data_IF_335668080944
#
_entry.id   IF_335668080944
#
_cell.length_a   1.000
_cell.length_b   1.000
_cell.length_c   1.000
_cell.angle_alpha   90.00
_cell.angle_beta   90.00
_cell.angle_gamma   90.00
#
_symmetry.space_group_name_H-M   'P 1'
#
loop_
_entity.id
_entity.type
_entity.pdbx_description
1 polymer ?
#
# COMPACT_ATOMS: atom_id res chain seq x y z
N UNK A 1 -14.72 -12.58 39.09
CA UNK A 1 -13.56 -11.99 38.65
C UNK A 1 -12.97 -12.38 37.13
N UNK A 2 -13.85 -13.16 36.77
CA UNK A 2 -13.62 -13.88 34.93
C UNK A 2 -14.43 -12.82 33.98
N UNK A 3 -15.18 -11.95 34.21
CA UNK A 3 -15.22 -10.88 33.46
C UNK A 3 -14.99 -9.84 32.81
N UNK A 4 -13.66 -9.53 33.93
CA UNK A 4 -12.51 -8.27 33.63
C UNK A 4 -11.93 -8.81 32.46
N UNK A 5 -11.07 -10.21 32.66
CA UNK A 5 -9.60 -10.55 31.60
C UNK A 5 -10.77 -10.92 30.54
N UNK A 6 -12.13 -11.32 30.03
CA UNK A 6 -13.04 -11.66 28.65
C UNK A 6 -12.84 -9.62 27.59
N UNK A 7 -13.07 -8.61 28.86
CA UNK A 7 -13.14 -7.37 28.07
C UNK A 7 -11.37 -6.99 27.42
N UNK A 8 -10.80 -7.07 28.32
CA UNK A 8 -9.50 -7.32 28.16
C UNK A 8 -8.79 -7.58 26.85
N UNK A 9 -9.25 -8.79 27.16
CA UNK A 9 -8.68 -9.75 25.81
C UNK A 9 -9.39 -9.26 24.57
N UNK A 10 -11.26 -9.05 24.49
CA UNK A 10 -11.48 -8.49 22.90
C UNK A 10 -10.99 -7.06 23.24
N UNK A 11 -10.76 -6.34 23.89
CA UNK A 11 -10.18 -5.10 23.59
C UNK A 11 -9.39 -4.82 23.03
N UNK A 12 -7.95 -6.02 23.58
CA UNK A 12 -6.83 -6.17 22.59
C UNK A 12 -6.85 -6.72 21.55
N UNK A 13 -7.93 -7.56 20.95
CA UNK A 13 -7.88 -8.32 19.69
C UNK A 13 -8.48 -7.24 19.09
N UNK A 14 -9.40 -6.24 19.30
CA UNK A 14 -9.95 -4.95 18.37
C UNK A 14 -9.33 -4.20 18.31
N UNK A 15 -8.27 -3.28 19.19
CA UNK A 15 -7.00 -3.11 18.75
C UNK A 15 -6.09 -3.27 18.12
N UNK A 16 -5.81 -4.61 17.95
CA UNK A 16 -5.23 -5.08 16.36
C UNK A 16 -5.78 -5.03 15.14
N UNK A 17 -7.02 -5.75 15.32
CA UNK A 17 -8.10 -5.35 14.06
C UNK A 17 -7.86 -4.03 13.40
N UNK A 18 -8.06 -3.25 14.42
CA UNK A 18 -7.94 -1.79 14.06
C UNK A 18 -6.67 -1.08 13.52
N UNK A 19 -5.38 -1.59 14.31
CA UNK A 19 -4.37 -1.28 13.47
C UNK A 19 -3.90 -2.02 12.12
N UNK A 20 -4.34 -3.17 12.17
CA UNK A 20 -4.14 -3.64 10.99
C UNK A 20 -4.63 -3.00 9.78
N UNK A 21 -5.72 -2.36 9.48
CA UNK A 21 -6.66 -1.73 8.80
C UNK A 21 -5.70 -0.43 8.24
N UNK A 22 -4.52 0.12 8.81
CA UNK A 22 -3.64 0.74 8.13
C UNK A 22 -2.66 0.68 7.54
N UNK A 23 -2.22 -1.00 7.22
CA UNK A 23 -1.01 -0.98 6.37
C UNK A 23 -1.72 -1.11 4.97
N UNK A 24 -3.06 -0.74 4.59
CA UNK A 24 -3.31 -0.27 3.55
C UNK A 24 -3.37 1.26 3.27
N UNK A 25 -2.78 2.21 3.97
CA UNK A 25 -3.02 3.45 3.90
C UNK A 25 -1.68 3.81 2.65
N UNK A 26 -2.83 4.00 1.49
CA UNK A 26 -2.27 4.87 0.56
C UNK A 26 -1.22 6.28 0.61
N UNK A 27 -1.13 6.61 2.01
CA UNK A 27 -0.73 7.79 2.25
C UNK A 27 0.93 7.67 3.31
N UNK A 28 0.40 6.28 3.47
CA UNK A 28 1.82 5.56 4.02
C UNK A 28 2.90 4.47 3.86
N UNK A 29 2.60 3.75 3.25
CA UNK A 29 3.15 2.21 2.77
C UNK A 29 3.11 2.63 1.33
N UNK A 30 2.45 3.56 0.19
CA UNK A 30 3.35 3.45 -0.86
C UNK A 30 4.19 4.29 -0.88
N UNK A 31 3.80 5.74 -0.65
CA UNK A 31 4.61 6.97 -0.61
C UNK A 31 6.19 6.37 -0.08
N UNK A 32 6.24 6.01 1.34
CA UNK A 32 7.26 5.30 2.02
C UNK A 32 8.18 4.17 1.17
N UNK A 33 7.28 3.29 0.61
CA UNK A 33 8.00 2.28 -0.26
C UNK A 33 8.87 2.98 -1.16
N UNK A 34 8.35 3.56 -2.06
CA UNK A 34 8.49 4.43 -3.60
C UNK A 34 9.70 5.26 -2.89
N UNK A 35 9.88 6.15 -2.06
CA UNK A 35 10.92 6.95 -1.63
C UNK A 35 12.55 5.97 -1.40
N UNK A 36 12.18 4.57 -0.61
CA UNK A 36 13.32 4.01 -0.21
C UNK A 36 14.01 3.38 -1.31
N UNK A 37 12.59 2.86 -2.66
CA UNK A 37 13.20 2.06 -3.80
C UNK A 37 14.30 3.09 -4.68
N UNK A 38 13.86 4.03 -4.78
CA UNK A 38 13.99 5.66 -5.67
C UNK A 38 15.67 5.60 -4.86
N UNK A 39 15.48 5.56 -3.73
CA UNK A 39 16.93 5.59 -2.70
C UNK A 39 18.09 4.77 -2.72
N UNK A 40 17.67 3.50 -3.40
CA UNK A 40 18.14 2.47 -3.95
C UNK A 40 18.74 2.52 -5.05
N UNK A 41 18.02 2.79 -6.13
CA UNK A 41 17.93 3.15 -7.80
C UNK A 41 19.35 3.78 -7.66
N UNK A 42 19.16 5.35 -6.95
CA UNK A 42 20.19 5.79 -6.70
C UNK A 42 21.42 5.68 -6.58
N UNK A 43 21.79 4.51 -5.56
CA UNK A 43 23.29 3.86 -5.61
C UNK A 43 23.90 3.23 -6.50
N UNK A 44 23.16 2.72 -7.52
CA UNK A 44 23.79 2.56 -8.95
C UNK A 44 23.22 2.68 -9.72
N UNK A 45 21.79 3.66 -9.89
CA UNK A 45 21.73 3.94 -11.60
C UNK A 45 22.02 5.29 -11.60
N UNK A 46 21.73 5.36 -13.34
CA UNK A 46 22.61 6.57 -14.09
C UNK A 46 21.72 7.11 -14.90
N UNK A 47 21.16 8.60 -15.24
CA UNK A 47 21.36 9.39 -14.06
C UNK A 47 20.69 9.09 -12.73
N UNK A 48 21.35 9.24 -11.82
CA UNK A 48 20.45 9.16 -10.67
C UNK A 48 19.39 10.47 -10.59
N UNK A 49 17.84 9.88 -9.53
CA UNK A 49 16.92 10.60 -9.72
C UNK A 49 17.17 11.79 -8.49
N UNK A 50 16.43 13.33 -8.80
CA UNK A 50 16.69 14.34 -8.12
C UNK A 50 15.63 14.21 -6.48
N UNK A 51 15.79 14.98 -5.79
CA UNK A 51 14.57 15.32 -4.79
C UNK A 51 13.61 15.21 -5.22
N UNK A 52 13.22 16.07 -6.50
CA UNK A 52 11.92 16.58 -7.29
C UNK A 52 11.36 15.66 -7.89
N UNK A 53 12.19 14.48 -8.67
CA UNK A 53 11.66 13.54 -9.13
C UNK A 53 11.16 12.68 -8.55
N UNK A 54 12.09 12.10 -7.39
CA UNK A 54 11.43 10.98 -5.95
C UNK A 54 9.96 11.45 -5.61
N UNK A 55 10.07 13.04 -5.09
CA UNK A 55 8.83 13.36 -4.98
C UNK A 55 7.85 13.48 -5.97
N UNK A 56 7.58 13.33 -6.88
CA UNK A 56 6.67 13.04 -8.04
C UNK A 56 6.10 12.19 -8.04
N UNK A 57 7.82 10.61 -7.78
CA UNK A 57 7.47 9.05 -7.73
C UNK A 57 6.37 9.21 -6.55
N UNK A 58 6.35 9.62 -5.08
CA UNK A 58 5.85 9.69 -3.79
C UNK A 58 4.40 10.02 -4.32
N UNK A 59 4.35 10.71 -4.82
CA UNK A 59 3.16 11.58 -5.52
C UNK A 59 2.45 10.68 -6.15
N UNK A 60 2.61 10.37 -7.50
CA UNK A 60 2.23 9.51 -8.18
C UNK A 60 1.25 8.17 -7.71
N UNK A 61 2.38 7.39 -6.70
CA UNK A 61 1.79 6.37 -6.00
C UNK A 61 0.70 6.48 -4.57
N UNK A 62 0.71 7.95 -4.17
CA UNK A 62 -0.98 8.43 -3.71
C UNK A 62 -1.49 8.60 -4.21
N UNK A 63 -1.46 9.16 -5.41
CA UNK A 63 -2.33 9.90 -6.50
C UNK A 63 -3.59 8.36 -7.09
N UNK A 64 -2.40 6.93 -7.16
CA UNK A 64 -2.89 6.03 -7.61
C UNK A 64 -4.54 5.80 -7.22
N UNK A 65 -4.06 5.41 -5.34
CA UNK A 65 -4.98 4.74 -4.46
C UNK A 65 -6.57 6.00 -5.06
N UNK A 66 -6.34 6.92 -4.97
CA UNK A 66 -7.16 8.32 -4.83
C UNK A 66 -8.25 8.13 -5.82
N UNK A 67 -8.18 7.42 -7.09
CA UNK A 67 -9.25 7.46 -8.13
C UNK A 67 -10.22 5.89 -7.95
N UNK A 68 -10.98 6.25 -7.23
CA UNK A 68 -12.12 5.18 -7.64
C UNK A 68 -12.35 4.19 -8.75
N UNK A 69 -12.13 4.38 -10.00
CA UNK A 69 -11.92 3.53 -11.09
C UNK A 69 -10.72 3.00 -10.99
N UNK A 70 -9.78 3.75 -10.72
CA UNK A 70 -8.23 3.05 -10.85
C UNK A 70 -7.76 2.33 -10.03
N UNK A 71 -8.55 2.06 -8.86
CA UNK A 71 -7.87 1.39 -7.73
C UNK A 71 -8.30 0.46 -8.05
N UNK A 72 -9.65 -0.14 -8.91
CA UNK A 72 -10.18 -1.11 -9.05
C UNK A 72 -9.13 -2.10 -10.15
N UNK A 73 -8.22 -1.60 -10.27
CA UNK A 73 -7.23 -2.32 -11.39
C UNK A 73 -6.49 -2.64 -10.57
N UNK A 74 -6.23 -2.62 -9.20
CA UNK A 74 -4.79 -2.87 -8.13
C UNK A 74 -4.71 -4.69 -8.03
N UNK A 75 -5.98 -5.39 -8.23
CA UNK A 75 -5.94 -6.92 -8.59
C UNK A 75 -5.36 -7.73 -9.61
N UNK A 76 -4.40 -8.55 -9.28
CA UNK A 76 -3.94 -9.28 -10.18
C UNK A 76 -3.64 -10.76 -9.99
N UNK A 77 -4.53 -11.68 -10.54
CA UNK A 77 -4.32 -13.19 -10.48
C UNK A 77 -3.03 -13.81 -10.99
N UNK A 78 -1.98 -13.97 -10.61
CA UNK A 78 -0.84 -14.57 -11.67
C UNK A 78 -1.06 -15.96 -11.90
N UNK A 79 -2.11 -17.01 -11.59
CA UNK A 79 -2.68 -18.11 -12.17
C UNK A 79 -3.24 -18.35 -12.71
N UNK A 80 -4.45 -17.31 -13.12
CA UNK A 80 -5.23 -16.93 -14.50
C UNK A 80 -4.88 -15.48 -15.43
N UNK A 81 -4.54 -15.07 -14.68
CA UNK A 81 -3.88 -13.79 -15.28
C UNK A 81 -4.85 -12.63 -15.36
N UNK A 82 -5.92 -12.50 -14.86
CA UNK A 82 -6.88 -12.03 -14.60
C UNK A 82 -6.91 -10.83 -12.89
N UNK A 83 -7.86 -9.72 -13.80
CA UNK A 83 -7.76 -8.94 -12.54
C UNK A 83 -9.22 -9.07 -11.52
N UNK A 84 -9.54 -8.41 -10.95
CA UNK A 84 -11.20 -8.01 -10.17
C UNK A 84 -11.85 -7.99 -11.38
N UNK A 85 -13.17 -9.52 -11.01
CA UNK A 85 -14.26 -9.48 -11.58
C UNK A 85 -13.76 -10.65 -12.81
N UNK A 86 -12.75 -11.21 -12.91
CA UNK A 86 -12.26 -11.94 -14.27
C UNK A 86 -12.11 -11.13 -15.40
N UNK A 87 -12.32 -9.83 -15.14
CA UNK A 87 -11.26 -8.91 -16.37
C UNK A 87 -10.02 -8.90 -16.77
N UNK A 88 -9.72 -8.59 -17.77
CA UNK A 88 -8.00 -8.82 -18.21
C UNK A 88 -7.76 -7.78 -17.26
N UNK A 89 -6.14 -8.19 -16.60
CA UNK A 89 -6.12 -6.94 -15.44
C UNK A 89 -5.44 -5.72 -16.59
N UNK A 90 -4.87 -4.72 -16.08
CA UNK A 90 -4.26 -3.38 -16.01
C UNK A 90 -3.05 -3.44 -16.71
N UNK A 91 -2.77 -3.89 -17.62
CA UNK A 91 -1.56 -3.73 -18.32
C UNK A 91 -0.74 -1.96 -18.25
#
# INVERSE_FOLDING_TARGET
MLTWAAFLILGALAGRFWAAAWAYNATKTHPGFTENVAQIYNQTGQPPLTAAEIGWLKKGSVEEDKNYWRCLNHFYDPGSGRGLYGNYAAK
#
